data_IF_359352501657
#
_entry.id   IF_359352501657
#
_cell.length_a   1.000
_cell.length_b   1.000
_cell.length_c   1.000
_cell.angle_alpha   90.00
_cell.angle_beta   90.00
_cell.angle_gamma   90.00
#
_symmetry.space_group_name_H-M   'P 1'
#
loop_
_entity.id
_entity.type
_entity.pdbx_description
1 polymer ?
#
# COMPACT_ATOMS: atom_id res chain seq x y z
N UNK A 1 1.20 -43.02 -18.94
CA UNK A 1 -0.31 -44.39 -18.95
C UNK A 1 0.64 -45.74 -20.00
N UNK A 2 1.14 -46.52 -18.86
CA UNK A 2 1.28 -48.04 -19.31
C UNK A 2 0.10 -48.65 -19.06
N UNK A 3 -0.44 -49.50 -20.18
CA UNK A 3 -1.81 -50.18 -20.68
C UNK A 3 -0.97 -51.44 -20.40
N UNK A 4 -2.25 -52.53 -19.65
CA UNK A 4 -1.76 -53.92 -19.69
C UNK A 4 -1.89 -54.42 -21.17
N UNK A 5 -1.03 -55.13 -21.65
CA UNK A 5 -0.92 -56.35 -22.64
C UNK A 5 -1.73 -57.54 -22.68
N UNK A 6 -3.22 -57.63 -22.79
CA UNK A 6 -3.75 -58.70 -22.91
C UNK A 6 -3.09 -59.81 -23.93
N UNK A 7 -2.51 -60.96 -23.99
CA UNK A 7 -2.22 -61.77 -24.58
C UNK A 7 -2.62 -63.15 -24.49
N UNK A 8 -2.30 -64.35 -25.41
CA UNK A 8 -2.94 -65.39 -24.98
C UNK A 8 -1.98 -66.46 -24.69
N UNK A 9 -1.27 -66.95 -23.57
CA UNK A 9 -0.76 -68.04 -23.12
C UNK A 9 -0.37 -67.62 -21.60
N UNK A 10 -1.10 -66.51 -20.54
CA UNK A 10 -0.92 -66.67 -19.47
C UNK A 10 -0.08 -65.53 -18.98
N UNK A 11 -0.27 -65.20 -17.52
CA UNK A 11 0.56 -63.63 -17.35
C UNK A 11 1.47 -64.20 -16.57
N UNK A 12 2.73 -63.21 -16.02
CA UNK A 12 3.80 -63.23 -15.15
C UNK A 12 2.97 -63.45 -13.85
N UNK A 13 3.41 -64.33 -13.09
CA UNK A 13 3.20 -64.78 -11.85
C UNK A 13 3.51 -63.66 -10.68
N UNK A 14 3.62 -62.14 -11.27
CA UNK A 14 4.02 -61.45 -10.74
C UNK A 14 2.84 -60.66 -10.24
N UNK A 15 3.04 -59.71 -8.98
CA UNK A 15 1.93 -58.67 -8.48
C UNK A 15 2.07 -57.64 -9.55
N UNK A 16 2.61 -57.33 -10.91
CA UNK A 16 2.86 -56.33 -11.31
C UNK A 16 1.90 -55.51 -11.75
N UNK A 17 0.51 -55.84 -11.78
CA UNK A 17 -0.77 -55.01 -11.86
C UNK A 17 -1.26 -53.96 -10.46
N UNK A 18 -1.03 -54.54 -9.57
CA UNK A 18 -0.80 -53.69 -8.19
C UNK A 18 0.27 -52.78 -8.01
N UNK A 19 1.33 -53.03 -8.67
CA UNK A 19 2.52 -52.05 -8.93
C UNK A 19 2.09 -51.31 -10.04
N UNK A 20 1.52 -51.72 -10.83
CA UNK A 20 1.44 -50.27 -12.11
C UNK A 20 0.41 -49.62 -11.49
N UNK A 21 -0.94 -49.81 -11.04
CA UNK A 21 -1.86 -49.53 -10.28
C UNK A 21 -1.31 -48.16 -9.37
N UNK A 22 -0.57 -49.06 -8.39
CA UNK A 22 -0.19 -47.69 -7.55
C UNK A 22 0.87 -46.82 -8.14
N UNK A 23 1.73 -46.99 -9.44
CA UNK A 23 2.47 -46.31 -9.91
C UNK A 23 1.95 -45.02 -10.19
N UNK A 24 0.94 -45.63 -11.39
CA UNK A 24 0.51 -44.74 -12.18
C UNK A 24 -0.75 -43.22 -11.46
N UNK A 25 -1.21 -44.39 -10.62
CA UNK A 25 -1.82 -43.21 -9.34
C UNK A 25 -1.39 -42.36 -8.91
N UNK A 26 -0.33 -42.49 -8.23
CA UNK A 26 1.08 -41.83 -7.81
C UNK A 26 1.46 -41.11 -8.40
N UNK A 27 1.94 -41.05 -9.85
CA UNK A 27 2.26 -40.15 -10.62
C UNK A 27 1.10 -39.29 -11.04
N UNK A 28 0.39 -39.68 -11.58
CA UNK A 28 -0.87 -39.12 -11.88
C UNK A 28 -1.98 -37.65 -10.83
N UNK A 29 -1.41 -38.10 -9.17
CA UNK A 29 -1.57 -36.81 -7.95
C UNK A 29 -0.26 -36.73 -7.96
N UNK A 30 0.53 -36.72 -8.07
CA UNK A 30 2.03 -35.90 -8.35
C UNK A 30 2.79 -35.19 -9.00
N UNK A 31 2.08 -35.32 -10.55
CA UNK A 31 2.01 -35.03 -11.42
C UNK A 31 2.19 -33.19 -11.58
N UNK A 32 0.67 -32.82 -10.67
CA UNK A 32 0.46 -31.51 -10.75
C UNK A 32 1.65 -30.36 -9.70
N UNK A 33 2.29 -31.61 -8.59
CA UNK A 33 3.23 -30.54 -7.97
C UNK A 33 4.49 -31.04 -8.53
N UNK A 34 5.02 -31.28 -9.20
CA UNK A 34 6.49 -31.98 -10.05
C UNK A 34 6.87 -30.03 -10.29
N UNK A 35 7.98 -30.28 -10.02
CA UNK A 35 8.49 -28.71 -9.68
C UNK A 35 8.59 -27.47 -9.13
N UNK A 36 6.96 -27.69 -7.72
CA UNK A 36 6.67 -27.10 -7.28
C UNK A 36 7.91 -26.89 -5.45
N UNK A 37 7.99 -25.79 -5.32
CA UNK A 37 8.55 -25.99 -3.84
C UNK A 37 7.75 -26.68 -3.04
N UNK A 38 8.54 -26.80 -1.87
CA UNK A 38 7.77 -27.93 -0.71
C UNK A 38 6.90 -26.65 -0.25
N UNK A 39 5.90 -27.09 -0.22
CA UNK A 39 4.37 -26.43 0.25
C UNK A 39 3.27 -27.61 0.96
N UNK A 40 2.25 -26.71 2.15
CA UNK A 40 1.55 -27.30 2.35
C UNK A 40 0.11 -27.42 1.83
N UNK A 41 -0.44 -28.89 1.44
CA UNK A 41 -1.48 -28.76 0.86
C UNK A 41 -3.02 -28.80 1.46
N UNK A 42 -3.02 -29.26 2.59
CA UNK A 42 -4.16 -29.53 3.43
C UNK A 42 -3.62 -29.14 4.49
N UNK A 43 -4.58 -28.95 5.82
CA UNK A 43 -4.19 -28.99 6.75
C UNK A 43 -3.42 -28.57 7.74
N UNK A 44 -2.13 -28.91 8.71
CA UNK A 44 -0.96 -27.99 9.09
C UNK A 44 -1.25 -26.99 9.61
N UNK A 45 -2.34 -26.37 10.23
CA UNK A 45 -2.79 -25.17 10.59
C UNK A 45 -2.19 -24.74 11.98
N UNK A 46 -1.60 -23.65 11.95
CA UNK A 46 -0.74 -23.22 13.13
C UNK A 46 -1.35 -22.70 13.82
N UNK A 47 -1.43 -22.73 15.24
CA UNK A 47 -1.93 -22.21 16.67
C UNK A 47 -0.96 -21.95 17.67
N UNK A 48 -0.82 -20.90 18.35
CA UNK A 48 0.32 -20.13 18.84
C UNK A 48 -0.38 -19.16 19.75
N UNK A 49 0.62 -19.24 21.13
CA UNK A 49 0.40 -17.84 21.73
C UNK A 49 2.01 -17.84 22.29
N UNK A 50 2.33 -16.12 22.00
CA UNK A 50 3.54 -15.83 22.56
C UNK A 50 4.67 -17.08 21.63
N UNK A 51 4.48 -16.61 20.60
CA UNK A 51 5.71 -17.68 20.12
C UNK A 51 5.88 -19.09 19.87
N UNK A 52 4.56 -20.00 20.93
CA UNK A 52 5.41 -20.92 21.23
C UNK A 52 3.45 -22.07 20.73
N UNK A 53 3.62 -22.60 20.17
CA UNK A 53 2.13 -23.38 19.77
C UNK A 53 2.36 -24.88 19.64
N UNK A 54 1.02 -24.71 18.61
CA UNK A 54 1.15 -26.31 17.92
C UNK A 54 0.99 -26.42 16.59
N UNK A 55 1.39 -27.34 15.77
CA UNK A 55 0.98 -27.67 14.05
C UNK A 55 -0.03 -28.83 14.23
N UNK A 56 -1.06 -28.35 13.72
CA UNK A 56 -2.11 -29.79 13.16
C UNK A 56 -1.62 -30.36 12.36
N UNK A 57 -2.06 -32.22 12.52
CA UNK A 57 -1.89 -32.62 11.45
C UNK A 57 -2.14 -32.37 9.99
N UNK A 58 -1.60 -33.13 9.05
CA UNK A 58 -2.16 -32.41 7.45
C UNK A 58 -1.09 -32.92 6.16
N UNK A 59 -1.04 -32.97 5.14
CA UNK A 59 -0.72 -33.20 3.76
C UNK A 59 0.11 -31.88 3.38
N UNK A 60 1.84 -32.40 3.17
CA UNK A 60 2.66 -31.58 2.82
C UNK A 60 3.58 -32.03 1.55
N UNK A 61 3.71 -31.17 0.79
CA UNK A 61 4.62 -31.31 -0.10
C UNK A 61 5.98 -31.57 -0.18
N UNK A 62 6.84 -32.09 -0.20
CA UNK A 62 8.38 -31.72 0.43
C UNK A 62 9.29 -33.26 0.15
N UNK A 63 10.33 -32.84 -0.63
CA UNK A 63 11.24 -33.68 -1.37
C UNK A 63 10.76 -35.20 -2.31
N UNK A 64 9.91 -34.20 -3.02
CA UNK A 64 9.20 -34.86 -4.50
C UNK A 64 8.32 -35.87 -3.90
N UNK A 65 7.46 -36.13 -3.12
CA UNK A 65 6.14 -36.25 -2.63
C UNK A 65 5.46 -35.83 -1.57
N UNK A 66 3.96 -36.24 -1.84
CA UNK A 66 2.98 -36.11 -0.78
C UNK A 66 2.95 -36.61 0.60
N UNK A 67 3.56 -36.22 0.92
CA UNK A 67 3.55 -36.73 3.10
C UNK A 67 2.85 -36.34 4.24
N UNK A 68 2.09 -37.22 4.78
CA UNK A 68 1.49 -37.09 6.01
C UNK A 68 2.53 -36.75 7.34
N UNK A 69 1.87 -35.43 7.81
CA UNK A 69 2.38 -34.84 8.55
C UNK A 69 1.31 -34.58 10.02
N UNK A 70 2.13 -35.52 11.09
CA UNK A 70 1.11 -36.11 12.60
C UNK A 70 1.15 -34.83 13.18
N UNK A 71 1.57 -33.30 12.69
CA UNK A 71 1.51 -32.46 13.81
C UNK A 71 2.62 -32.33 14.54
N UNK A 72 2.81 -31.45 14.80
CA UNK A 72 3.88 -31.04 16.33
C UNK A 72 3.53 -30.18 17.43
N UNK A 73 3.42 -30.51 18.50
CA UNK A 73 3.37 -29.70 19.87
C UNK A 73 4.34 -28.82 20.80
N UNK A 74 4.37 -27.78 21.69
CA UNK A 74 5.74 -27.11 21.83
C UNK A 74 6.47 -26.52 20.66
N UNK A 75 5.86 -26.38 20.07
CA UNK A 75 6.63 -25.65 18.51
C UNK A 75 7.04 -24.25 19.06
N UNK A 76 8.43 -23.93 19.17
CA UNK A 76 8.92 -22.77 19.27
C UNK A 76 8.82 -22.10 17.62
N UNK A 77 8.09 -20.52 17.45
CA UNK A 77 8.25 -20.28 15.93
C UNK A 77 9.11 -19.22 16.25
N UNK A 78 9.90 -18.99 14.50
CA UNK A 78 9.49 -19.38 13.68
C UNK A 78 10.45 -20.80 13.57
N UNK A 79 9.98 -21.67 12.99
CA UNK A 79 10.26 -23.02 12.88
C UNK A 79 10.40 -23.29 11.38
N UNK A 80 10.81 -24.59 11.22
CA UNK A 80 10.92 -25.23 9.76
C UNK A 80 10.25 -26.98 9.70
N UNK A 81 9.62 -27.15 9.18
CA UNK A 81 9.44 -29.14 8.47
C UNK A 81 10.39 -29.69 7.62
N UNK A 82 11.05 -30.57 7.99
CA UNK A 82 12.03 -31.30 7.14
C UNK A 82 11.61 -33.11 6.88
N UNK A 83 12.22 -33.17 5.63
CA UNK A 83 12.26 -34.83 5.23
C UNK A 83 13.00 -35.59 6.50
N UNK A 84 12.50 -36.29 7.42
CA UNK A 84 13.07 -37.43 8.20
C UNK A 84 12.98 -38.86 8.12
N UNK A 85 13.73 -39.69 8.66
CA UNK A 85 13.74 -41.03 8.00
C UNK A 85 12.26 -42.25 7.67
N UNK A 86 12.87 -42.85 6.79
CA UNK A 86 11.53 -43.77 6.79
C UNK A 86 11.47 -44.59 7.96
N UNK A 87 10.12 -44.26 8.87
CA UNK A 87 9.77 -45.31 9.92
C UNK A 87 8.65 -46.56 9.02
N UNK A 88 8.99 -47.55 10.16
CA UNK A 88 8.17 -48.36 9.51
C UNK A 88 6.56 -48.83 10.27
N UNK A 89 5.99 -48.65 9.73
CA UNK A 89 4.57 -48.75 10.42
C UNK A 89 3.24 -49.78 10.01
N UNK A 90 2.45 -49.81 10.25
CA UNK A 90 1.39 -50.90 10.27
C UNK A 90 1.85 -52.59 10.63
N UNK A 91 2.17 -52.62 11.95
CA UNK A 91 2.50 -53.90 13.03
C UNK A 91 1.32 -54.59 13.29
N UNK A 92 1.09 -55.93 11.94
CA UNK A 92 0.49 -56.85 11.82
C UNK A 92 0.81 -58.12 12.44
N UNK A 93 -0.12 -58.65 13.43
CA UNK A 93 0.27 -60.11 14.02
C UNK A 93 0.52 -61.28 12.79
N UNK A 94 1.11 -61.96 12.86
CA UNK A 94 2.27 -62.94 11.84
C UNK A 94 1.23 -64.40 12.53
N UNK A 95 0.92 -65.49 11.64
CA UNK A 95 0.83 -66.50 11.62
C UNK A 95 1.59 -67.48 12.23
N UNK A 96 3.27 -66.95 12.63
CA UNK A 96 4.09 -67.83 13.50
C UNK A 96 4.52 -67.22 14.87
N UNK A 97 3.38 -66.48 15.13
CA UNK A 97 3.61 -65.57 16.34
C UNK A 97 4.59 -64.70 16.06
N UNK A 98 4.18 -63.30 17.06
CA UNK A 98 4.69 -61.75 17.04
C UNK A 98 4.47 -60.97 15.79
N UNK A 99 4.69 -59.56 15.67
CA UNK A 99 3.74 -58.48 14.61
C UNK A 99 5.36 -58.21 14.08
N UNK A 100 4.83 -57.68 12.62
CA UNK A 100 5.62 -57.80 11.52
C UNK A 100 5.59 -55.99 11.06
N UNK A 101 6.07 -54.97 10.88
CA UNK A 101 5.93 -53.97 9.79
C UNK A 101 5.90 -54.46 8.42
N UNK A 102 4.20 -53.77 8.33
CA UNK A 102 3.83 -54.09 6.81
C UNK A 102 3.98 -52.64 5.90
N UNK A 103 4.14 -51.76 6.37
CA UNK A 103 4.36 -50.61 5.27
C UNK A 103 5.38 -49.86 6.16
N UNK A 104 6.09 -49.10 5.01
CA UNK A 104 6.54 -47.88 5.58
C UNK A 104 6.42 -46.46 4.73
N UNK A 105 7.01 -45.72 5.72
CA UNK A 105 6.21 -44.12 5.75
C UNK A 105 7.27 -43.06 5.83
N UNK A 106 7.81 -42.01 4.87
CA UNK A 106 8.82 -40.81 5.69
C UNK A 106 8.42 -40.20 6.66
N UNK A 107 9.02 -40.27 7.49
CA UNK A 107 8.53 -39.12 8.51
C UNK A 107 9.00 -37.70 8.46
N UNK A 108 7.81 -36.81 8.71
CA UNK A 108 8.21 -35.26 8.62
C UNK A 108 8.53 -35.05 9.91
N UNK A 109 9.49 -34.28 10.43
CA UNK A 109 10.10 -33.81 11.14
C UNK A 109 9.91 -31.80 11.65
N UNK A 110 9.78 -31.75 12.21
CA UNK A 110 9.56 -30.21 13.21
C UNK A 110 10.97 -29.96 14.08
N UNK A 111 11.31 -28.56 13.55
CA UNK A 111 12.87 -28.13 13.69
C UNK A 111 12.86 -26.76 13.91
N UNK A 112 13.72 -26.20 15.24
CA UNK A 112 14.16 -24.51 14.91
C UNK A 112 14.42 -24.02 13.61
N UNK A 113 14.00 -23.15 12.95
CA UNK A 113 14.32 -22.38 11.48
C UNK A 113 15.53 -21.90 11.39
N UNK A 114 16.15 -22.53 10.27
CA UNK A 114 17.77 -22.60 10.03
C UNK A 114 18.99 -23.41 10.20
N UNK A 115 18.24 -24.38 10.80
CA UNK A 115 18.72 -26.33 10.83
C UNK A 115 19.17 -26.94 10.15
N UNK A 116 18.35 -26.79 8.88
CA UNK A 116 17.64 -27.70 7.35
C UNK A 116 18.76 -26.70 6.42
N UNK A 117 19.27 -27.42 5.78
CA UNK A 117 19.62 -26.73 4.74
C UNK A 117 18.83 -26.17 3.83
N UNK A 118 19.37 -24.96 2.85
CA UNK A 118 17.69 -24.25 2.01
C UNK A 118 17.29 -25.06 1.56
N UNK A 119 15.96 -25.42 0.75
CA UNK A 119 15.57 -26.39 0.06
C UNK A 119 15.04 -27.55 0.63
N UNK A 120 15.10 -27.36 1.71
CA UNK A 120 14.97 -29.18 1.94
C UNK A 120 14.17 -28.99 3.15
N UNK A 121 13.66 -27.95 3.16
CA UNK A 121 12.73 -27.67 4.12
C UNK A 121 11.36 -26.58 4.22
N UNK A 122 10.28 -26.97 4.68
CA UNK A 122 9.23 -26.23 4.67
C UNK A 122 8.97 -24.91 6.02
N UNK A 123 9.06 -23.97 5.63
CA UNK A 123 9.36 -23.18 6.58
C UNK A 123 8.07 -22.49 7.10
N UNK A 124 7.74 -22.33 8.26
CA UNK A 124 6.81 -21.97 9.10
C UNK A 124 6.89 -20.50 9.93
N UNK A 125 6.25 -19.24 9.58
CA UNK A 125 6.48 -18.23 10.31
C UNK A 125 5.54 -18.37 11.47
N UNK A 126 5.00 -17.50 12.10
CA UNK A 126 4.33 -16.93 13.29
C UNK A 126 2.33 -17.23 13.09
N UNK A 127 2.00 -17.25 11.76
CA UNK A 127 1.03 -17.06 11.29
C UNK A 127 0.47 -18.34 10.52
N UNK A 128 1.24 -19.14 10.17
CA UNK A 128 1.15 -20.07 9.75
C UNK A 128 2.71 -20.83 8.42
N UNK A 129 2.75 -21.50 8.03
CA UNK A 129 3.28 -21.64 6.50
C UNK A 129 3.81 -20.72 5.53
N UNK A 130 4.91 -20.50 5.24
CA UNK A 130 5.13 -19.61 4.19
C UNK A 130 4.29 -19.52 2.86
N UNK A 131 4.79 -20.47 2.21
CA UNK A 131 4.09 -21.03 1.19
C UNK A 131 2.69 -22.68 1.25
N UNK A 132 1.29 -22.14 0.75
CA UNK A 132 0.27 -23.10 0.51
C UNK A 132 0.18 -23.43 -0.40
N UNK A 133 -0.49 -24.44 -1.31
CA UNK A 133 -1.31 -24.78 -2.09
C UNK A 133 -2.14 -23.68 -3.05
N UNK A 134 -2.65 -23.03 -2.08
CA UNK A 134 -3.54 -22.00 -2.70
C UNK A 134 -2.84 -20.51 -2.96
N UNK A 135 -1.87 -20.54 -2.57
CA UNK A 135 -0.90 -19.57 -2.80
C UNK A 135 0.23 -19.65 -4.04
N UNK A 136 0.43 -21.09 -3.77
CA UNK A 136 1.06 -21.50 -5.18
C UNK A 136 0.43 -21.21 -6.50
N UNK A 137 -0.87 -21.57 -6.21
CA UNK A 137 -1.61 -21.45 -7.58
C UNK A 137 -2.13 -19.95 -7.43
N UNK A 138 -2.34 -19.09 -6.74
CA UNK A 138 -2.27 -17.49 -6.89
C UNK A 138 -1.07 -16.88 -7.81
N UNK A 139 0.19 -17.31 -7.19
CA UNK A 139 1.22 -17.09 -7.61
C UNK A 139 1.47 -17.47 -10.01
N UNK A 140 0.83 -18.00 -9.97
CA UNK A 140 1.01 -18.53 -11.58
C UNK A 140 0.28 -17.44 -12.06
N UNK A 141 -0.72 -17.07 -12.07
CA UNK A 141 -1.73 -15.94 -11.91
C UNK A 141 -1.12 -14.40 -12.10
N UNK A 142 -0.27 -14.40 -11.49
CA UNK A 142 0.28 -13.11 -10.74
C UNK A 142 1.45 -12.81 -11.11
N UNK A 143 1.63 -11.18 -11.38
CA UNK A 143 3.40 -10.82 -11.74
C UNK A 143 4.09 -10.25 -10.89
N UNK A 144 5.48 -10.87 -10.75
CA UNK A 144 6.11 -9.77 -9.63
C UNK A 144 5.77 -8.30 -9.82
N UNK A 145 5.81 -7.74 -8.84
CA UNK A 145 5.78 -5.88 -8.75
C UNK A 145 4.21 -5.64 -9.17
N UNK A 146 2.88 -6.40 -9.03
CA UNK A 146 1.57 -6.10 -9.49
C UNK A 146 1.62 -5.58 -8.54
N UNK A 147 0.64 -4.68 -8.61
CA UNK A 147 -0.13 -3.17 -7.89
C UNK A 147 -1.47 -3.73 -7.13
N UNK A 148 -1.82 -3.70 -6.28
CA UNK A 148 -3.29 -3.64 -6.25
C UNK A 148 -3.89 -2.78 -4.93
N UNK A 149 -4.79 -2.18 -5.70
CA UNK A 149 -5.71 -1.14 -4.62
C UNK A 149 -6.50 -2.05 -3.42
N UNK A 150 -7.20 -1.38 -2.46
CA UNK A 150 -7.77 -2.36 -1.62
C UNK A 150 -8.53 -0.93 -0.58
N UNK A 151 -9.84 -1.67 -0.61
CA UNK A 151 -10.69 -0.16 0.13
C UNK A 151 -10.76 -1.01 1.54
N UNK A 152 -10.48 -2.16 2.04
CA UNK A 152 -10.51 -2.71 3.29
C UNK A 152 -9.39 -3.18 3.70
N UNK A 153 -9.12 -1.85 3.96
CA UNK A 153 -7.54 -2.62 4.63
C UNK A 153 -7.63 -2.88 6.32
N UNK A 154 -6.87 -4.36 6.20
CA UNK A 154 -7.20 -4.53 7.75
C UNK A 154 -5.13 -4.78 8.15
N UNK A 155 -4.78 -4.27 9.25
CA UNK A 155 -3.33 -4.05 9.67
C UNK A 155 -3.20 -5.57 9.98
N UNK A 156 -4.04 -6.22 10.55
CA UNK A 156 -3.66 -8.13 11.43
C UNK A 156 -3.08 -8.74 10.49
N UNK A 157 -2.92 -8.36 9.49
CA UNK A 157 -2.92 -9.20 8.12
C UNK A 157 -1.29 -9.00 7.52
N UNK A 158 -0.58 -7.81 8.38
CA UNK A 158 0.49 -7.50 7.48
C UNK A 158 1.81 -7.29 9.09
N UNK A 159 3.13 -7.28 9.16
CA UNK A 159 4.02 -7.62 10.02
C UNK A 159 4.10 -5.99 10.26
N UNK A 160 5.31 -5.67 10.81
CA UNK A 160 5.59 -4.01 11.17
C UNK A 160 6.20 -3.70 9.95
N UNK A 161 6.81 -4.25 9.12
CA UNK A 161 6.89 -3.55 8.19
C UNK A 161 6.18 -3.60 6.27
N UNK A 162 5.28 -3.91 6.75
CA UNK A 162 4.04 -4.07 5.66
C UNK A 162 4.15 -5.32 5.07
N UNK A 163 4.80 -6.47 5.45
CA UNK A 163 5.24 -7.84 4.49
C UNK A 163 3.78 -8.83 5.04
N UNK A 164 3.09 -9.08 4.67
CA UNK A 164 1.73 -9.81 4.86
C UNK A 164 2.43 -11.34 5.23
N UNK A 165 1.64 -11.55 6.15
CA UNK A 165 1.73 -12.90 7.47
C UNK A 165 1.73 -14.08 6.46
N UNK A 166 2.18 -15.12 7.03
CA UNK A 166 1.77 -16.39 6.73
C UNK A 166 0.76 -17.14 6.23
N UNK A 167 0.50 -18.20 5.73
CA UNK A 167 -0.70 -18.91 5.83
C UNK A 167 -2.21 -17.73 5.79
N UNK A 168 -2.15 -16.56 5.62
CA UNK A 168 -3.36 -15.42 5.45
C UNK A 168 -3.28 -14.98 4.21
N UNK A 169 -4.54 -14.16 4.25
CA UNK A 169 -4.69 -13.42 2.67
C UNK A 169 -3.79 -12.92 2.04
N UNK A 170 -3.17 -11.68 2.90
CA UNK A 170 -1.92 -10.93 2.54
C UNK A 170 -0.45 -12.25 2.04
N UNK A 171 -0.30 -13.32 2.54
CA UNK A 171 0.57 -13.92 2.06
C UNK A 171 1.31 -13.91 0.43
N UNK A 172 2.08 -13.75 -0.20
CA UNK A 172 2.74 -13.01 -1.29
C UNK A 172 2.60 -11.54 -1.15
N UNK A 173 2.20 -10.95 -0.27
CA UNK A 173 2.14 -9.41 -0.71
C UNK A 173 2.71 -8.63 0.02
N UNK A 174 3.16 -6.89 0.10
CA UNK A 174 3.96 -6.24 1.00
C UNK A 174 2.75 -5.15 0.87
N UNK A 175 2.82 -4.05 1.73
CA UNK A 175 1.83 -2.88 1.50
C UNK A 175 3.03 -2.02 0.36
N UNK A 176 2.85 -1.25 -0.81
CA UNK A 176 3.69 -0.06 -1.05
C UNK A 176 4.10 0.72 -0.46
N UNK A 177 5.05 0.97 0.73
CA UNK A 177 5.76 1.61 1.43
C UNK A 177 7.25 1.70 1.34
N UNK A 178 7.89 1.13 0.12
CA UNK A 178 9.24 1.26 0.08
C UNK A 178 10.14 0.62 0.35
N UNK A 179 9.39 -0.52 1.55
CA UNK A 179 10.11 -1.37 2.13
C UNK A 179 9.69 -2.95 1.08
N UNK A 180 10.59 -4.18 1.77
CA UNK A 180 10.28 -5.27 1.31
C UNK A 180 10.19 -5.13 -0.68
N UNK A 181 11.46 -4.08 -0.91
CA UNK A 181 11.73 -3.91 -2.37
C UNK A 181 10.16 -3.44 -3.32
N UNK A 182 9.04 -2.61 -2.46
CA UNK A 182 8.36 -2.39 -2.81
C UNK A 182 8.13 -0.94 -3.33
N UNK A 183 7.76 -0.26 -4.23
CA UNK A 183 6.86 1.18 -4.33
C UNK A 183 6.62 1.44 -3.06
N UNK A 184 6.95 3.25 -3.08
CA UNK A 184 6.33 3.77 -1.86
C UNK A 184 5.45 4.61 -2.91
N UNK A 185 4.06 4.45 -2.29
CA UNK A 185 2.63 4.89 -3.21
C UNK A 185 2.06 5.78 -1.77
N UNK A 186 2.72 5.66 -0.83
CA UNK A 186 1.91 7.03 0.11
C UNK A 186 1.78 7.92 -0.23
N UNK A 187 0.19 8.92 -0.07
CA UNK A 187 0.29 9.61 -0.42
C UNK A 187 0.60 10.56 -1.53
N UNK A 188 0.84 9.02 -2.70
CA UNK A 188 0.90 10.09 -4.20
C UNK A 188 -0.12 9.46 -5.13
N UNK A 189 -0.54 10.27 -6.01
CA UNK A 189 -1.34 9.89 -7.14
C UNK A 189 -0.59 9.49 -8.03
N UNK A 190 -1.15 8.52 -8.52
CA UNK A 190 -0.40 7.20 -9.88
C UNK A 190 -1.06 8.44 -11.04
N UNK A 191 0.39 8.41 -12.12
CA UNK A 191 -0.15 9.10 -13.40
C UNK A 191 0.47 7.49 -14.32
N UNK A 192 -0.17 7.09 -14.89
CA UNK A 192 0.22 6.29 -16.35
C UNK A 192 1.46 6.72 -16.74
N UNK A 193 2.59 5.54 -17.03
CA UNK A 193 3.53 6.04 -18.04
C UNK A 193 3.03 6.22 -19.73
N UNK A 194 3.26 6.71 -20.42
CA UNK A 194 3.73 7.05 -22.25
C UNK A 194 4.80 6.59 -22.19
N UNK A 195 5.15 5.28 -22.76
CA UNK A 195 6.18 4.60 -23.75
C UNK A 195 6.89 5.66 -25.00
N UNK A 196 5.77 6.71 -24.94
CA UNK A 196 6.11 7.36 -26.18
C UNK A 196 6.84 8.90 -26.13
N UNK A 197 6.77 9.30 -24.53
CA UNK A 197 6.93 10.52 -23.45
C UNK A 197 8.11 10.32 -22.51
N UNK A 198 9.11 11.20 -22.11
CA UNK A 198 9.85 10.68 -21.55
C UNK A 198 9.67 11.63 -20.12
N UNK A 199 8.24 12.19 -19.86
CA UNK A 199 8.00 13.32 -18.86
C UNK A 199 7.84 12.20 -17.35
N UNK A 200 6.86 11.00 -17.41
CA UNK A 200 6.74 10.41 -16.58
C UNK A 200 7.05 9.03 -16.59
N UNK A 201 8.79 8.52 -16.59
CA UNK A 201 9.19 7.83 -16.08
C UNK A 201 8.91 6.61 -15.32
N UNK A 202 8.93 4.95 -15.20
CA UNK A 202 8.63 4.41 -13.87
C UNK A 202 9.33 4.67 -12.45
N UNK A 203 8.78 4.71 -11.77
CA UNK A 203 9.54 5.73 -10.12
C UNK A 203 9.79 6.98 -10.20
N UNK A 204 9.77 7.79 -11.38
CA UNK A 204 9.41 9.02 -10.61
C UNK A 204 8.42 9.89 -10.28
N UNK A 205 8.82 10.45 -9.38
CA UNK A 205 7.80 11.31 -8.12
C UNK A 205 7.79 12.60 -8.66
N UNK A 206 6.30 13.41 -8.63
CA UNK A 206 6.49 14.97 -8.69
C UNK A 206 5.26 15.47 -7.95
N UNK A 207 5.41 16.63 -8.02
CA UNK A 207 3.93 17.45 -7.71
C UNK A 207 3.74 18.05 -5.78
N UNK A 208 3.14 18.54 -5.45
CA UNK A 208 2.96 18.89 -4.41
C UNK A 208 1.09 19.53 -4.38
N UNK A 209 1.08 18.83 -2.72
CA UNK A 209 -0.04 19.06 -2.06
C UNK A 209 -1.15 20.46 -1.89
N UNK A 210 0.41 21.55 -1.84
CA UNK A 210 -0.35 22.45 -2.25
C UNK A 210 0.79 23.46 -2.82
N UNK A 211 0.20 24.27 -3.23
CA UNK A 211 1.38 25.28 -4.13
C UNK A 211 0.76 27.25 -3.65
N UNK A 212 1.65 27.76 -3.40
CA UNK A 212 2.28 29.68 -3.08
C UNK A 212 2.17 30.08 -4.31
N UNK A 213 1.78 31.24 -4.74
CA UNK A 213 1.61 32.10 -6.01
C UNK A 213 3.13 32.95 -5.73
N UNK A 214 4.05 32.63 -6.85
CA UNK A 214 5.13 33.58 -6.93
C UNK A 214 4.55 34.32 -8.00
N UNK A 215 5.70 35.70 -7.86
CA UNK A 215 5.26 37.01 -8.86
C UNK A 215 5.32 36.59 -10.17
N UNK A 216 5.88 35.86 -10.93
CA UNK A 216 5.81 35.13 -12.05
C UNK A 216 4.44 34.78 -12.60
N UNK A 217 4.02 34.13 -11.71
CA UNK A 217 2.88 33.45 -11.58
C UNK A 217 1.50 34.70 -11.93
N UNK A 218 1.66 36.00 -11.47
CA UNK A 218 0.34 36.81 -10.95
C UNK A 218 0.42 37.24 -12.63
N UNK A 219 -0.52 37.61 -12.64
CA UNK A 219 -1.41 38.18 -14.26
C UNK A 219 -0.43 39.68 -13.94
N UNK A 220 -0.22 39.81 -15.16
CA UNK A 220 0.04 41.80 -15.76
C UNK A 220 -1.26 42.38 -14.81
N UNK A 221 -1.26 43.50 -14.15
CA UNK A 221 -1.90 44.18 -13.30
C UNK A 221 -1.87 45.32 -13.00
N UNK A 222 -2.47 46.48 -13.22
CA UNK A 222 -1.37 48.13 -12.82
C UNK A 222 -2.81 48.74 -11.74
N UNK A 223 -2.07 49.12 -10.94
CA UNK A 223 -3.05 50.19 -9.90
C UNK A 223 -3.15 51.44 -10.43
N UNK A 224 -4.00 52.26 -10.63
CA UNK A 224 -4.01 53.36 -11.18
C UNK A 224 -4.51 54.49 -9.61
N UNK A 225 -3.95 55.39 -8.95
CA UNK A 225 -3.96 56.51 -8.29
C UNK A 225 -4.07 57.86 -9.10
N UNK A 226 -5.51 58.15 -9.12
CA UNK A 226 -5.88 59.50 -9.30
C UNK A 226 -4.88 61.07 -8.36
N UNK A 227 -3.93 61.50 -9.42
CA UNK A 227 -2.94 62.38 -8.75
C UNK A 227 -4.13 63.38 -8.00
N UNK A 228 -3.85 63.81 -6.44
CA UNK A 228 -4.33 64.58 -6.16
C UNK A 228 -4.11 66.21 -5.97
N UNK A 229 -3.22 66.59 -6.44
CA UNK A 229 -1.83 67.45 -6.86
C UNK A 229 -2.19 68.60 -5.78
N UNK A 230 -1.53 69.67 -6.21
CA UNK A 230 -2.04 71.03 -5.58
C UNK A 230 -3.09 71.03 -5.90
N UNK A 231 -4.14 70.93 -4.66
CA UNK A 231 -5.60 71.87 -4.86
C UNK A 231 -6.08 72.84 -3.66
N UNK A 232 -6.77 73.44 -3.91
CA UNK A 232 -7.56 74.76 -3.11
C UNK A 232 -9.00 74.10 -2.63
N UNK A 233 -9.56 74.93 -1.56
CA UNK A 233 -11.10 74.90 -1.50
C UNK A 233 -11.62 75.90 -1.71
N UNK A 234 -12.68 76.17 -2.45
CA UNK A 234 -13.37 77.37 -2.31
C UNK A 234 -14.46 77.49 -0.91
N UNK A 235 -14.88 78.58 -0.38
CA UNK A 235 -15.87 78.25 0.44
C UNK A 235 -16.68 79.98 1.32
N UNK A 236 -17.44 79.95 1.09
CA UNK A 236 -18.30 81.22 1.42
C UNK A 236 -17.79 81.54 3.06
N UNK A 237 -17.67 82.76 3.37
CA UNK A 237 -17.25 83.14 4.29
C UNK A 237 -18.37 84.24 4.78
N UNK A 238 -19.20 84.10 5.76
CA UNK A 238 -20.94 85.04 5.43
C UNK A 238 -20.48 86.10 7.00
N UNK A 239 -19.98 87.21 6.82
CA UNK A 239 -19.76 88.17 8.16
C UNK A 239 -21.11 89.02 7.57
N UNK A 240 -20.82 90.19 8.69
CA UNK A 240 -21.60 91.29 8.95
C UNK A 240 -20.55 92.37 9.02
N UNK A 241 -20.67 93.19 8.32
CA UNK A 241 -19.97 94.92 7.97
C UNK A 241 -20.74 95.83 8.24
N UNK A 242 -20.46 96.68 8.79
CA UNK A 242 -20.91 98.03 8.77
C UNK A 242 -21.07 99.39 7.56
N UNK A 243 -22.34 99.44 7.64
CA UNK A 243 -22.34 100.43 6.53
C UNK A 243 -22.61 101.86 7.23
N UNK A 244 -22.12 102.84 6.72
CA UNK A 244 -22.63 103.86 6.49
C UNK A 244 -23.84 104.40 5.69
N UNK A 245 -25.39 104.44 6.39
CA UNK A 245 -26.51 105.04 5.11
C UNK A 245 -26.24 106.50 5.54
N UNK A 246 -26.00 107.34 4.59
CA UNK A 246 -26.19 109.00 4.27
C UNK A 246 -27.45 109.16 3.94
N UNK A 247 -28.39 109.77 4.76
CA UNK A 247 -29.78 110.30 4.38
C UNK A 247 -29.85 111.62 5.28
N UNK A 248 -30.70 112.49 4.63
CA UNK A 248 -29.94 113.97 4.82
C UNK A 248 -30.64 114.60 5.85
N UNK A 249 -30.00 114.11 7.12
CA UNK A 249 -30.74 114.22 8.43
C UNK A 249 -29.91 113.52 9.81
N UNK A 250 -28.99 112.89 9.37
CA UNK A 250 -27.91 112.00 10.19
C UNK A 250 -27.43 111.21 9.81
N UNK A 251 -26.12 110.96 10.65
CA UNK A 251 -24.90 109.57 10.41
C UNK A 251 -25.73 108.07 10.81
N UNK A 252 -26.36 107.05 10.18
CA UNK A 252 -26.72 105.85 11.37
C UNK A 252 -25.97 105.00 10.82
N UNK A 253 -25.35 103.85 11.83
CA UNK A 253 -24.44 103.12 10.91
C UNK A 253 -25.54 101.86 11.19
N UNK A 254 -25.88 101.05 10.09
CA UNK A 254 -26.25 99.87 9.97
C UNK A 254 -25.49 98.65 9.65
N UNK A 255 -25.97 97.47 9.99
CA UNK A 255 -24.84 96.08 10.30
C UNK A 255 -25.64 95.62 8.87
N UNK A 256 -24.99 95.23 7.91
CA UNK A 256 -25.42 94.05 6.67
C UNK A 256 -24.83 92.90 6.63
N UNK A 257 -25.53 92.20 6.52
CA UNK A 257 -25.30 90.56 5.78
C UNK A 257 -24.29 90.71 4.60
N UNK A 258 -22.97 89.87 4.06
CA UNK A 258 -21.92 90.01 3.84
C UNK A 258 -21.74 88.94 3.05
N UNK A 259 -21.93 88.29 1.75
CA UNK A 259 -20.61 87.45 1.49
C UNK A 259 -19.91 87.35 0.58
N UNK A 260 -18.45 86.56 0.78
CA UNK A 260 -17.54 86.88 0.24
C UNK A 260 -16.60 85.35 0.27
N UNK A 261 -16.81 84.90 -1.42
CA UNK A 261 -15.94 83.71 -1.62
C UNK A 261 -14.73 84.25 -1.54
N UNK A 262 -14.10 82.96 -0.88
CA UNK A 262 -12.74 83.26 -0.60
C UNK A 262 -12.27 81.54 -0.65
N UNK A 263 -10.97 81.33 -1.14
CA UNK A 263 -10.34 80.24 -1.62
C UNK A 263 -9.11 79.75 -0.58
N UNK A 264 -8.90 78.70 0.44
CA UNK A 264 -8.27 78.74 0.97
C UNK A 264 -6.57 78.46 0.10
N UNK A 265 -5.23 78.36 1.24
CA UNK A 265 -4.48 78.17 0.74
C UNK A 265 -3.83 76.74 -0.38
N UNK A 266 -3.21 76.31 -0.94
CA UNK A 266 -3.09 75.17 -1.61
C UNK A 266 -2.11 74.12 -0.49
N UNK A 267 -2.84 73.15 -0.47
CA UNK A 267 -2.18 72.26 0.67
C UNK A 267 -1.14 71.88 0.17
N UNK A 268 0.00 72.01 -0.81
CA UNK A 268 0.94 71.92 -1.30
C UNK A 268 1.07 70.39 -1.80
N UNK A 269 2.02 69.95 -2.48
CA UNK A 269 2.17 68.25 -2.98
C UNK A 269 2.19 67.70 -1.62
N UNK A 270 1.40 66.15 -2.12
CA UNK A 270 1.30 65.20 -1.03
C UNK A 270 1.37 63.81 -1.85
N UNK A 271 1.68 62.79 -1.32
CA UNK A 271 1.84 61.73 -1.85
C UNK A 271 0.87 60.69 -1.62
N UNK A 272 0.22 60.02 -2.08
CA UNK A 272 -0.52 58.80 -1.48
C UNK A 272 0.16 57.10 -1.39
N UNK A 273 0.60 56.49 -0.68
CA UNK A 273 0.85 54.90 -0.53
C UNK A 273 -0.25 54.11 -0.50
N UNK A 274 -0.50 53.32 -1.67
CA UNK A 274 -0.61 52.23 -1.95
C UNK A 274 -0.57 50.79 -0.76
N UNK A 275 -1.15 50.00 0.60
CA UNK A 275 -0.35 49.29 0.75
C UNK A 275 -0.71 48.18 0.09
N UNK A 276 0.45 47.36 0.05
CA UNK A 276 0.34 45.71 -0.05
C UNK A 276 -0.91 45.15 0.23
N UNK A 277 -0.96 44.35 -0.51
CA UNK A 277 -2.25 43.43 -0.12
C UNK A 277 -1.94 41.06 -0.73
N UNK A 278 -2.52 41.08 0.19
CA UNK A 278 -1.70 39.51 -0.38
C UNK A 278 -1.27 39.21 0.73
N UNK A 279 -2.09 37.50 1.19
CA UNK A 279 -1.12 37.11 2.25
C UNK A 279 0.06 35.89 2.43
N UNK A 280 0.40 35.69 0.90
CA UNK A 280 0.95 34.59 0.18
C UNK A 280 0.63 33.34 0.93
N UNK A 281 -0.40 33.01 1.07
CA UNK A 281 -1.22 31.54 1.44
C UNK A 281 -0.83 30.77 0.67
N UNK A 282 -0.47 29.29 1.11
CA UNK A 282 -0.93 28.25 0.23
C UNK A 282 -2.14 28.03 -0.13
N UNK A 283 -2.16 27.35 -1.00
CA UNK A 283 -3.66 26.74 -1.81
C UNK A 283 -3.67 25.65 -2.02
N UNK A 284 -4.73 24.89 -1.34
CA UNK A 284 -5.16 23.01 -1.99
C UNK A 284 -4.69 23.00 -3.28
N UNK A 285 -3.66 22.04 -4.18
CA UNK A 285 -3.39 21.47 -5.26
C UNK A 285 -4.20 20.16 -5.30
N UNK A 286 -4.63 19.42 -4.49
CA UNK A 286 -5.05 18.41 -4.99
C UNK A 286 -6.47 18.06 -4.98
N UNK A 287 -6.70 17.69 -6.57
CA UNK A 287 -8.22 17.29 -6.84
C UNK A 287 -9.23 15.98 -5.43
N UNK A 288 -10.37 16.50 -5.68
CA UNK A 288 -11.23 15.71 -4.93
C UNK A 288 -10.89 13.99 -4.93
N UNK A 289 -10.21 13.77 -4.24
CA UNK A 289 -9.92 12.13 -3.90
C UNK A 289 -10.30 11.03 -2.94
N UNK A 290 -10.35 9.68 -2.72
CA UNK A 290 -10.51 8.78 -2.12
C UNK A 290 -9.33 7.80 -2.02
N UNK A 291 -9.36 7.33 -0.73
CA UNK A 291 -8.06 6.61 -0.07
C UNK A 291 -8.26 5.06 -0.33
N UNK A 292 -7.28 4.58 -0.48
CA UNK A 292 -7.10 3.34 -0.76
C UNK A 292 -5.70 3.09 -0.29
N UNK A 293 -5.60 1.93 0.42
CA UNK A 293 -4.64 1.43 0.32
C UNK A 293 -3.70 0.76 -0.63
N UNK A 294 -2.50 0.14 -1.10
CA UNK A 294 -1.75 0.28 -2.02
C UNK A 294 -0.87 -1.60 -1.35
N UNK A 295 -0.87 -2.20 -2.26
CA UNK A 295 -0.31 -3.85 -2.02
C UNK A 295 0.89 -3.72 -3.56
N UNK A 296 1.82 -4.58 -3.29
CA UNK A 296 2.28 -4.96 -4.25
C UNK A 296 2.68 -6.45 -4.17
N UNK A 297 2.54 -7.30 -5.05
CA UNK A 297 2.85 -8.80 -4.90
C UNK A 297 4.57 -8.86 -5.28
N UNK A 298 5.25 -9.23 -3.98
CA UNK A 298 6.08 -9.88 -4.01
C UNK A 298 6.47 -10.85 -3.89
N UNK A 299 5.83 -12.22 -4.31
CA UNK A 299 6.30 -13.18 -4.28
C UNK A 299 6.36 -13.79 -3.02
N UNK A 300 6.49 -15.60 -2.64
CA UNK A 300 6.66 -15.81 -1.28
C UNK A 300 8.14 -16.47 -1.31
#
# INVERSE_FOLDING_TARGET
MKYLKFEPGGRPYANDDFDVLQDEVYAALQAHLQGAPPLVISGCTVTQTNGVGSISPGFIWLAGNIQRYEGASNVTFPAEVVAGPYIDTDLRPYQTGGTKACMTERELLTQPRGTAPAGTALVTGSHGFELTYRKYIESWSRSLGEVQWIAAYDATLYDQSGKGHADQAAAGWALCNGQNSTADLRERFIVGMNPQAQDYAIGTTGGAASVTLTVPQLPAHTHTMQVAGEHAHSYTDNYNYGVKENDSGGDTRATRPGELNKTTGSAGSHTHINNETGSNQAHENRPPFYVLAARQWIGW
#
